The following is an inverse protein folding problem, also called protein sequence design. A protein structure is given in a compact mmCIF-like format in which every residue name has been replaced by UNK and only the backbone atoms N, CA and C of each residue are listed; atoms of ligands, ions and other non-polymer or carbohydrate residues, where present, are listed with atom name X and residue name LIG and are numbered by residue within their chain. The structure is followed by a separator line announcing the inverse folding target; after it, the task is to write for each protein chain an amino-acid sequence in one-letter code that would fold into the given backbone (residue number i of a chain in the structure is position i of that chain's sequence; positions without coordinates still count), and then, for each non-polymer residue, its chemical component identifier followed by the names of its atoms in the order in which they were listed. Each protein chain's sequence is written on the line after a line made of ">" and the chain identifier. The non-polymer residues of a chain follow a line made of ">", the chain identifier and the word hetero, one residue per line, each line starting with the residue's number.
data_IF_812676195564
#
_entry.id   IF_812676195564
#
_cell.length_a   1.000
_cell.length_b   1.000
_cell.length_c   1.000
_cell.angle_alpha   90.00
_cell.angle_beta   90.00
_cell.angle_gamma   90.00
#
_symmetry.space_group_name_H-M   'P 1'
#
loop_
_entity.id
_entity.type
_entity.pdbx_description
1 polymer ?
#
# COMPACT_ATOMS: atom_id res chain seq x y z
N UNK A 1 -44.91 -40.49 -6.04
CA UNK A 1 -44.35 -40.50 -6.51
C UNK A 1 -43.93 -39.43 -6.65
N UNK A 2 -42.89 -39.05 -6.98
CA UNK A 2 -42.47 -38.06 -6.57
C UNK A 2 -41.68 -37.18 -6.38
N UNK A 3 -40.71 -37.09 -6.31
CA UNK A 3 -39.64 -36.86 -6.32
C UNK A 3 -39.34 -35.45 -6.32
N UNK A 4 -38.86 -34.94 -6.30
CA UNK A 4 -38.71 -33.91 -5.82
C UNK A 4 -37.13 -33.31 -5.55
N UNK A 5 -36.49 -32.78 -6.40
CA UNK A 5 -36.24 -32.38 -6.64
C UNK A 5 -35.15 -31.83 -5.56
N UNK A 6 -34.40 -31.14 -5.09
CA UNK A 6 -33.97 -30.39 -4.46
C UNK A 6 -33.13 -29.56 -4.83
N UNK A 7 -32.56 -28.94 -5.48
CA UNK A 7 -31.57 -28.26 -6.14
C UNK A 7 -31.35 -27.24 -5.23
N UNK A 8 -30.15 -27.30 -4.28
CA UNK A 8 -29.69 -26.51 -3.93
C UNK A 8 -28.82 -25.51 -4.37
N UNK A 9 -29.49 -24.65 -4.41
CA UNK A 9 -28.37 -23.73 -5.02
C UNK A 9 -27.26 -23.63 -3.78
N UNK A 10 -26.09 -23.56 -4.21
CA UNK A 10 -25.67 -23.33 -3.51
C UNK A 10 -25.29 -22.25 -3.62
N UNK A 11 -25.01 -20.83 -3.48
CA UNK A 11 -24.60 -19.66 -3.46
C UNK A 11 -23.53 -19.68 -3.03
N UNK A 12 -22.93 -18.91 -4.12
CA UNK A 12 -21.57 -18.86 -4.00
C UNK A 12 -20.87 -18.33 -3.07
N UNK A 13 -20.28 -18.10 -2.60
CA UNK A 13 -20.21 -17.59 -1.30
C UNK A 13 -19.19 -16.24 -2.04
N UNK A 14 -19.45 -15.16 -2.07
CA UNK A 14 -18.20 -14.14 -2.38
C UNK A 14 -16.88 -13.95 -1.23
N UNK A 15 -16.23 -14.11 -1.54
CA UNK A 15 -15.14 -14.06 -1.22
C UNK A 15 -14.65 -12.63 -1.05
N UNK A 16 -15.71 -11.84 -0.47
CA UNK A 16 -15.58 -10.45 -0.53
C UNK A 16 -14.14 -10.13 0.59
N UNK A 17 -13.91 -11.29 1.48
CA UNK A 17 -12.98 -11.18 2.26
C UNK A 17 -11.73 -10.95 1.58
N UNK A 18 -11.45 -11.50 0.42
CA UNK A 18 -9.91 -12.06 -0.20
C UNK A 18 -9.47 -10.06 -1.00
N UNK A 19 -10.65 -9.02 -0.76
CA UNK A 19 -10.31 -8.10 -1.23
C UNK A 19 -9.82 -7.00 -0.16
N UNK A 20 -9.84 -7.78 0.64
CA UNK A 20 -9.43 -6.76 1.87
C UNK A 20 -7.51 -6.72 1.58
N UNK A 21 -6.86 -6.14 1.46
CA UNK A 21 -5.76 -5.80 1.17
C UNK A 21 -5.59 -5.39 -0.20
N UNK A 22 -5.72 -5.74 -1.20
CA UNK A 22 -6.26 -5.93 -2.41
C UNK A 22 -5.79 -4.19 -3.22
N UNK A 23 -4.95 -3.86 -3.67
CA UNK A 23 -4.71 -2.55 -4.11
C UNK A 23 -4.73 -2.36 -5.45
N UNK A 24 -5.02 -1.47 -6.06
CA UNK A 24 -5.28 -1.22 -7.58
C UNK A 24 -3.80 -0.14 -7.97
N UNK A 25 -2.94 -0.71 -8.16
CA UNK A 25 -2.21 -0.41 -8.52
C UNK A 25 -1.68 0.84 -9.28
N UNK A 26 -2.79 0.94 -10.31
CA UNK A 26 -3.01 2.10 -10.89
C UNK A 26 -3.22 3.66 -10.05
N UNK A 27 -4.10 3.07 -8.99
CA UNK A 27 -5.01 4.12 -8.28
C UNK A 27 -3.58 4.76 -7.09
N UNK A 28 -3.49 3.41 -7.09
CA UNK A 28 -2.10 3.80 -5.93
C UNK A 28 -0.98 4.89 -6.13
N UNK A 29 -0.58 4.56 -7.53
CA UNK A 29 0.68 5.35 -8.30
C UNK A 29 0.14 6.78 -8.74
N UNK A 30 -1.26 6.87 -9.12
CA UNK A 30 -1.68 8.03 -9.40
C UNK A 30 -1.94 9.02 -8.06
N UNK A 31 -2.29 8.21 -7.18
CA UNK A 31 -2.09 8.77 -5.86
C UNK A 31 -0.95 9.70 -5.33
N UNK A 32 0.10 8.56 -5.30
CA UNK A 32 1.88 8.90 -5.07
C UNK A 32 1.92 10.31 -6.02
N UNK A 33 1.59 10.32 -7.35
CA UNK A 33 1.96 11.16 -8.10
C UNK A 33 1.69 12.64 -7.80
N UNK A 34 0.23 12.41 -7.57
CA UNK A 34 -0.85 13.44 -7.08
C UNK A 34 0.24 14.59 -5.89
N UNK A 35 0.29 13.13 -4.97
CA UNK A 35 1.16 14.20 -3.57
C UNK A 35 2.24 14.34 -3.73
N UNK A 36 2.82 14.17 -4.78
CA UNK A 36 4.13 14.54 -4.84
C UNK A 36 5.34 13.78 -4.70
N UNK A 37 4.83 12.30 -3.85
CA UNK A 37 5.73 11.39 -3.44
C UNK A 37 6.79 11.10 -4.64
N UNK A 38 6.21 10.63 -5.87
CA UNK A 38 7.35 10.62 -7.22
C UNK A 38 8.48 11.87 -7.57
N UNK A 39 8.20 12.78 -6.72
CA UNK A 39 9.41 13.84 -6.95
C UNK A 39 10.31 13.34 -6.44
N UNK A 40 10.60 12.77 -4.98
CA UNK A 40 11.70 12.30 -4.40
C UNK A 40 11.97 10.57 -4.47
N UNK A 41 10.52 9.69 -4.80
CA UNK A 41 11.00 8.15 -4.73
C UNK A 41 10.90 8.24 -6.58
N UNK A 42 11.51 7.25 -6.32
CA UNK A 42 10.61 5.97 -8.08
C UNK A 42 10.39 5.36 -7.45
N UNK A 43 9.76 4.35 -8.32
CA UNK A 43 8.99 2.79 -8.41
C UNK A 43 10.67 1.99 -8.20
N UNK A 44 11.03 2.28 -9.44
CA UNK A 44 12.20 0.94 -8.74
C UNK A 44 13.46 1.87 -8.16
N UNK A 45 13.16 2.88 -8.73
CA UNK A 45 15.36 3.41 -8.66
C UNK A 45 14.86 5.00 -7.79
N UNK A 46 16.44 5.21 -7.12
CA UNK A 46 16.39 5.98 -5.55
C UNK A 46 16.81 7.10 -6.55
N UNK A 47 15.56 8.27 -6.36
CA UNK A 47 16.08 9.61 -6.63
C UNK A 47 16.61 10.37 -5.82
N UNK A 48 15.49 10.63 -4.70
CA UNK A 48 15.96 11.68 -3.36
C UNK A 48 15.79 10.73 -2.29
N UNK A 49 14.77 10.20 -1.94
CA UNK A 49 14.40 9.13 -1.14
C UNK A 49 14.72 7.54 -1.87
N UNK A 50 14.93 6.62 -1.43
CA UNK A 50 14.65 4.98 -1.99
C UNK A 50 13.53 4.56 -2.88
N UNK A 51 14.09 4.12 -3.77
CA UNK A 51 12.80 3.41 -5.10
C UNK A 51 12.34 2.48 -4.06
N UNK A 52 10.86 2.43 -4.70
CA UNK A 52 9.83 1.86 -3.18
C UNK A 52 9.91 0.46 -3.80
N UNK A 53 10.62 -0.39 -4.67
CA UNK A 53 10.82 -1.84 -4.80
C UNK A 53 12.07 -2.04 -3.82
N UNK A 54 12.77 -1.04 -3.26
CA UNK A 54 13.78 -1.49 -2.51
C UNK A 54 13.25 -1.22 -1.05
N UNK A 55 12.16 -0.26 -0.87
CA UNK A 55 11.49 -0.15 -0.04
C UNK A 55 10.75 -1.55 0.43
N UNK A 56 10.31 -2.41 -0.26
CA UNK A 56 8.97 -3.66 -0.64
C UNK A 56 10.05 -4.31 0.11
N UNK A 57 11.35 -4.45 -0.67
CA UNK A 57 12.59 -5.84 -0.27
C UNK A 57 13.11 -5.68 0.90
N UNK A 58 13.40 -4.54 1.38
CA UNK A 58 14.00 -4.18 3.13
C UNK A 58 12.68 -4.56 3.52
N UNK A 59 11.04 -4.45 4.21
CA UNK A 59 10.40 -4.72 4.64
C UNK A 59 9.58 -6.36 4.48
N UNK A 60 9.90 -6.95 3.16
CA UNK A 60 9.13 -8.43 3.12
C UNK A 60 9.24 -9.03 4.04
N UNK A 61 8.18 -9.54 4.73
CA UNK A 61 7.99 -10.42 5.41
C UNK A 61 7.75 -10.24 7.02
N UNK A 62 7.91 -8.87 7.41
CA UNK A 62 7.71 -7.99 8.35
C UNK A 62 5.89 -7.61 8.24
N UNK A 63 5.76 -8.39 8.93
CA UNK A 63 4.01 -7.78 9.24
C UNK A 63 4.15 -6.66 9.85
N UNK A 64 4.85 -5.73 10.74
CA UNK A 64 4.52 -4.44 11.04
C UNK A 64 4.98 -3.46 10.24
N UNK A 65 5.17 -4.12 9.14
CA UNK A 65 5.58 -3.12 7.93
C UNK A 65 4.64 -1.54 7.45
N UNK A 66 3.41 -2.19 6.99
CA UNK A 66 2.45 -1.20 6.88
C UNK A 66 2.27 -0.28 8.12
N UNK A 67 2.07 -0.51 9.23
CA UNK A 67 1.93 0.58 9.83
C UNK A 67 3.43 1.37 10.37
N UNK A 68 4.20 0.72 10.10
CA UNK A 68 5.58 1.13 10.38
C UNK A 68 5.53 2.96 9.38
N UNK A 69 5.60 2.00 7.87
CA UNK A 69 5.50 2.62 6.74
C UNK A 69 4.40 4.13 6.83
N UNK A 70 3.00 3.67 7.20
CA UNK A 70 2.42 4.70 7.49
C UNK A 70 2.86 5.63 8.80
N UNK A 71 3.28 5.51 9.31
CA UNK A 71 3.38 6.69 10.76
C UNK A 71 4.86 7.30 10.08
N UNK A 72 5.60 6.66 9.46
CA UNK A 72 7.01 7.42 8.54
C UNK A 72 6.41 8.01 7.59
N UNK A 73 5.64 8.07 6.98
CA UNK A 73 4.60 9.09 5.81
C UNK A 73 4.28 10.06 6.23
N UNK A 74 3.86 10.01 7.51
CA UNK A 74 2.77 10.96 8.43
C UNK A 74 3.70 11.55 8.74
N UNK A 75 4.90 11.24 9.77
CA UNK A 75 5.39 12.46 10.66
C UNK A 75 6.60 12.60 9.36
N UNK A 76 7.20 11.86 8.88
CA UNK A 76 8.29 12.14 7.83
C UNK A 76 10.02 11.65 9.24
N UNK A 77 10.75 12.44 8.08
CA UNK A 77 12.07 12.25 9.55
C UNK A 77 13.20 11.54 8.46
N UNK A 78 14.17 10.64 9.00
CA UNK A 78 15.56 10.32 8.03
C UNK A 78 16.09 9.23 9.19
N UNK A 79 17.43 8.75 8.77
CA UNK A 79 17.87 8.04 9.43
C UNK A 79 17.84 6.48 8.87
N UNK A 80 16.46 5.60 8.65
CA UNK A 80 16.50 4.44 7.97
C UNK A 80 17.15 4.47 6.75
N UNK A 81 16.87 4.87 5.82
CA UNK A 81 17.74 5.06 4.23
C UNK A 81 18.62 6.61 4.12
N UNK A 82 19.23 7.17 5.31
CA UNK A 82 20.44 8.10 5.35
C UNK A 82 19.82 9.03 5.57
N UNK A 83 20.77 10.04 5.79
CA UNK A 83 20.34 11.56 6.40
C UNK A 83 19.32 12.11 5.62
N UNK A 84 19.18 12.27 4.68
CA UNK A 84 18.37 12.77 3.78
C UNK A 84 17.04 12.95 4.65
N UNK A 85 16.29 13.79 4.91
CA UNK A 85 14.70 13.67 5.71
C UNK A 85 13.79 13.69 4.64
N UNK A 86 12.92 12.61 4.88
CA UNK A 86 11.43 12.82 4.14
C UNK A 86 10.71 13.73 4.78
N UNK A 87 10.00 14.64 4.22
CA UNK A 87 8.96 16.17 4.83
C UNK A 87 7.68 14.98 5.23
N UNK A 88 7.28 15.49 6.53
CA UNK A 88 6.04 15.18 7.07
C UNK A 88 5.07 14.82 5.58
N UNK A 89 3.89 14.18 5.93
CA UNK A 89 2.85 14.27 4.86
C UNK A 89 1.42 14.54 5.19
N UNK A 90 1.65 14.31 7.15
CA UNK A 90 0.48 14.66 7.49
C UNK A 90 0.52 16.52 7.76
N UNK A 91 -0.75 16.91 7.88
CA UNK A 91 -2.44 16.73 7.74
C UNK A 91 -2.79 16.45 6.12
N UNK A 92 -1.56 17.10 5.42
CA UNK A 92 -1.99 17.48 4.43
C UNK A 92 -2.35 16.24 3.15
N UNK A 93 -1.89 15.45 3.13
CA UNK A 93 -2.39 14.17 1.96
C UNK A 93 -3.23 13.11 3.83
N UNK A 94 -4.55 12.84 3.19
CA UNK A 94 -5.28 11.48 4.30
C UNK A 94 -4.80 10.38 4.54
N UNK A 95 -4.72 10.27 5.64
CA UNK A 95 -4.46 8.96 6.28
C UNK A 95 -4.75 7.44 5.53
N UNK A 96 -6.11 7.77 4.51
CA UNK A 96 -6.65 6.82 3.85
C UNK A 96 -5.52 6.35 2.95
N UNK A 97 -5.25 7.72 2.03
CA UNK A 97 -4.57 7.57 0.77
C UNK A 97 -3.21 7.36 1.02
N UNK A 98 -2.18 7.68 2.34
CA UNK A 98 -1.36 7.53 2.79
C UNK A 98 -1.22 5.79 2.80
N UNK A 99 -2.25 5.30 3.09
CA UNK A 99 -2.55 3.42 4.04
C UNK A 99 -2.65 3.15 2.09
N UNK A 100 -3.06 3.60 1.07
CA UNK A 100 -3.39 2.82 -0.03
C UNK A 100 -2.40 3.01 -0.68
N UNK A 101 -1.27 3.97 -0.62
CA UNK A 101 0.19 4.40 -1.09
C UNK A 101 1.05 3.02 -0.88
N UNK A 102 1.20 3.13 1.16
CA UNK A 102 2.21 2.27 1.29
C UNK A 102 1.43 0.89 1.48
N UNK A 103 0.34 0.82 1.24
CA UNK A 103 0.19 -0.98 0.56
C UNK A 103 0.60 -1.52 -0.45
N UNK A 104 0.08 -0.50 -1.39
CA UNK A 104 1.27 -0.37 -2.85
C UNK A 104 2.15 -0.83 -3.39
N UNK A 105 3.12 0.12 -1.87
CA UNK A 105 4.71 -0.37 -1.99
C UNK A 105 4.78 -1.15 -1.77
N UNK A 106 4.16 -1.92 -0.54
CA UNK A 106 4.59 -3.46 0.08
C UNK A 106 4.32 -4.49 -1.20
N UNK A 107 3.50 -4.61 -2.06
CA UNK A 107 3.58 -5.18 -3.34
C UNK A 107 4.75 -5.16 -4.15
N UNK A 108 5.44 -4.59 -4.21
CA UNK A 108 6.21 -4.01 -5.55
C UNK A 108 7.66 -5.29 -4.94
#
# INVERSE_FOLDING_TARGET
>A
MKALLMTVAAAGSLMLAGQAGAVDAKAAEALAQKNGCLACHGVANKVVGPGYKDVAAKYKGDKTAEAKLIAKVKAGGSGVWGPIPMPANSPHVKDEDIKTIVQWILTL
#
